data_IF_490848513466
#
_entry.id   IF_490848513466
#
_cell.length_a   1.000
_cell.length_b   1.000
_cell.length_c   1.000
_cell.angle_alpha   90.00
_cell.angle_beta   90.00
_cell.angle_gamma   90.00
#
_symmetry.space_group_name_H-M   'P 1'
#
loop_
_entity.id
_entity.type
_entity.pdbx_description
1 polymer ?
#
# COMPACT_ATOMS: atom_id res chain seq x y z
N UNK A 1 10.30 28.25 59.75
CA UNK A 1 10.34 28.42 58.43
C UNK A 1 11.78 29.07 57.68
N UNK A 2 11.81 30.52 57.68
CA UNK A 2 12.28 31.38 57.33
C UNK A 2 14.14 31.33 57.10
N UNK A 3 14.67 30.89 58.30
CA UNK A 3 15.95 30.49 58.74
C UNK A 3 16.09 29.35 58.10
N UNK A 4 15.57 28.04 58.22
CA UNK A 4 15.96 27.13 57.17
C UNK A 4 15.74 26.81 56.27
N UNK A 5 14.96 27.92 55.06
CA UNK A 5 15.31 28.14 53.47
C UNK A 5 16.43 28.69 54.09
N UNK A 6 17.12 29.46 54.35
CA UNK A 6 18.46 30.94 53.94
C UNK A 6 19.38 29.43 53.85
N UNK A 7 19.68 28.36 55.03
CA UNK A 7 20.50 28.01 54.81
C UNK A 7 20.78 26.78 54.14
N UNK A 8 19.10 26.47 53.64
CA UNK A 8 19.48 25.61 52.35
C UNK A 8 19.79 26.38 50.70
N UNK A 9 19.53 27.40 50.95
CA UNK A 9 19.88 28.54 49.84
C UNK A 9 21.35 28.56 50.17
N UNK A 10 21.80 28.85 51.12
CA UNK A 10 23.40 28.72 51.07
C UNK A 10 24.01 27.57 50.74
N UNK A 11 23.93 26.28 50.91
CA UNK A 11 24.14 25.15 50.79
C UNK A 11 24.20 25.11 49.75
N UNK A 12 23.35 25.60 48.53
CA UNK A 12 23.15 25.33 46.91
C UNK A 12 23.95 26.31 46.29
N UNK A 13 23.92 27.47 47.03
CA UNK A 13 24.96 28.26 46.44
C UNK A 13 26.55 27.86 46.27
N UNK A 14 26.98 27.46 47.60
CA UNK A 14 28.15 26.62 48.00
C UNK A 14 28.89 25.51 47.03
N UNK A 15 27.85 24.37 46.42
CA UNK A 15 28.22 23.19 45.66
C UNK A 15 27.85 24.43 44.05
N UNK A 16 27.63 25.11 43.94
CA UNK A 16 27.91 25.97 42.51
C UNK A 16 29.04 26.50 42.79
N UNK A 17 30.06 26.52 43.68
CA UNK A 17 31.24 27.36 43.84
C UNK A 17 32.41 26.50 43.68
N UNK A 18 32.35 25.15 43.88
CA UNK A 18 33.35 24.41 44.11
C UNK A 18 33.34 23.49 42.78
N UNK A 19 32.34 23.96 41.70
CA UNK A 19 33.34 22.95 40.23
C UNK A 19 33.91 23.77 39.21
N UNK A 20 34.65 24.71 39.66
CA UNK A 20 35.87 25.04 38.68
C UNK A 20 37.18 24.44 38.76
N UNK A 21 37.32 23.72 39.24
CA UNK A 21 38.71 23.48 39.77
C UNK A 21 39.23 21.92 39.10
N UNK A 22 38.33 21.48 38.56
CA UNK A 22 38.81 20.25 38.13
C UNK A 22 39.10 20.05 36.68
N UNK A 23 39.45 20.51 35.73
CA UNK A 23 39.84 21.10 34.11
C UNK A 23 41.34 21.36 33.75
N UNK A 24 42.08 21.17 34.81
CA UNK A 24 43.51 21.10 34.55
C UNK A 24 43.82 19.69 34.17
N UNK A 25 43.08 19.32 32.70
CA UNK A 25 43.71 18.34 31.93
C UNK A 25 44.57 19.18 30.79
N UNK A 26 45.56 18.68 30.96
CA UNK A 26 46.71 18.98 29.92
C UNK A 26 46.01 19.02 28.68
N UNK A 27 45.87 19.60 27.79
CA UNK A 27 45.26 19.44 26.09
C UNK A 27 46.51 18.51 25.50
N UNK A 28 45.87 17.25 25.67
CA UNK A 28 46.34 16.57 24.56
C UNK A 28 46.11 17.13 23.61
N UNK A 29 47.60 17.57 22.64
CA UNK A 29 47.16 17.80 21.34
C UNK A 29 46.70 16.62 20.51
N UNK A 30 46.37 16.24 19.78
CA UNK A 30 45.58 15.57 19.20
C UNK A 30 46.33 15.90 17.90
N UNK A 31 47.31 15.00 17.31
CA UNK A 31 48.13 14.95 16.69
C UNK A 31 47.04 14.35 15.44
N UNK A 32 47.05 15.14 14.53
CA UNK A 32 45.75 14.74 13.41
C UNK A 32 45.99 13.43 12.87
N UNK A 33 44.47 12.41 13.11
CA UNK A 33 44.70 11.37 12.83
C UNK A 33 45.16 11.06 11.31
N UNK A 34 46.98 10.87 11.26
CA UNK A 34 46.90 10.27 9.82
C UNK A 34 45.72 8.99 9.52
N UNK A 35 44.86 9.21 9.04
CA UNK A 35 44.21 7.60 8.74
C UNK A 35 44.98 6.81 7.79
N UNK A 36 45.55 6.54 8.56
CA UNK A 36 45.80 4.98 8.39
C UNK A 36 45.16 4.45 7.60
N UNK A 37 45.04 4.23 6.13
CA UNK A 37 44.25 3.34 5.50
C UNK A 37 44.83 1.89 5.38
N UNK A 38 43.77 1.29 6.63
CA UNK A 38 43.50 -0.09 6.30
C UNK A 38 42.85 -0.56 5.07
N UNK A 39 44.02 -0.90 4.37
CA UNK A 39 43.90 -1.63 3.46
C UNK A 39 42.61 -2.81 3.76
N UNK A 40 41.19 -2.89 3.71
CA UNK A 40 39.90 -3.47 3.51
C UNK A 40 40.11 -3.82 1.60
N UNK A 41 41.04 -5.01 1.76
CA UNK A 41 40.98 -5.61 0.31
C UNK A 41 39.83 -5.39 -0.34
N UNK A 42 39.10 -4.48 -0.69
CA UNK A 42 37.50 -4.18 -1.80
C UNK A 42 38.51 -4.13 -2.60
N UNK A 43 37.58 -5.09 -3.55
CA UNK A 43 38.07 -4.44 -5.32
C UNK A 43 38.62 -3.18 -5.92
N UNK A 44 39.60 -2.88 -5.89
CA UNK A 44 39.62 -1.17 -6.33
C UNK A 44 39.24 -1.14 -7.86
N UNK A 45 38.29 -0.77 -8.28
CA UNK A 45 37.39 -0.25 -9.33
C UNK A 45 38.34 0.63 -10.45
N UNK A 46 38.50 -0.04 -11.57
CA UNK A 46 39.25 1.13 -12.28
C UNK A 46 37.90 1.64 -13.36
N UNK A 47 38.16 2.80 -13.09
CA UNK A 47 37.27 3.85 -14.01
C UNK A 47 37.89 5.14 -15.21
N UNK A 48 37.38 4.34 -16.14
CA UNK A 48 38.26 5.36 -17.76
C UNK A 48 37.31 6.03 -18.36
N UNK A 49 36.27 6.52 -17.68
CA UNK A 49 35.00 7.29 -18.45
C UNK A 49 34.25 7.73 -18.04
N UNK A 50 33.11 8.83 -18.38
CA UNK A 50 31.66 8.92 -17.32
C UNK A 50 30.94 8.06 -17.10
N UNK A 51 30.66 7.04 -18.20
CA UNK A 51 30.08 5.82 -18.13
C UNK A 51 30.41 4.59 -16.85
N UNK A 52 31.57 4.43 -17.29
CA UNK A 52 32.37 3.46 -15.83
C UNK A 52 31.99 4.30 -14.92
N UNK A 53 32.15 5.43 -14.62
CA UNK A 53 32.06 6.75 -13.60
C UNK A 53 30.48 5.95 -12.70
N UNK A 54 29.47 6.42 -13.80
CA UNK A 54 28.53 6.54 -13.84
C UNK A 54 28.00 5.25 -12.96
N UNK A 55 28.58 4.04 -13.77
CA UNK A 55 28.14 2.38 -13.27
C UNK A 55 28.54 1.76 -11.85
N UNK A 56 29.67 2.57 -12.10
CA UNK A 56 30.59 2.29 -10.18
C UNK A 56 30.08 3.40 -9.30
N UNK A 57 29.14 4.01 -9.58
CA UNK A 57 28.64 4.99 -8.30
C UNK A 57 27.18 4.52 -8.35
N UNK A 58 26.76 4.12 -9.43
CA UNK A 58 25.25 3.40 -8.77
C UNK A 58 25.60 2.06 -8.22
N UNK A 59 26.29 1.02 -8.67
CA UNK A 59 26.72 0.05 -8.09
C UNK A 59 27.14 0.04 -7.15
N UNK A 60 27.87 0.92 -6.22
CA UNK A 60 27.63 1.14 -4.62
C UNK A 60 26.65 1.29 -4.22
N UNK A 61 25.71 2.82 -4.82
CA UNK A 61 24.17 2.67 -4.14
C UNK A 61 23.78 1.68 -4.03
N UNK A 62 23.50 0.76 -4.93
CA UNK A 62 22.74 -0.64 -5.03
C UNK A 62 23.46 -1.82 -3.96
N UNK A 63 24.55 -1.82 -3.66
CA UNK A 63 25.09 -2.57 -2.74
C UNK A 63 24.66 -1.72 -1.52
N UNK A 64 24.52 -0.64 -1.32
CA UNK A 64 24.77 0.16 0.15
C UNK A 64 25.45 0.29 0.50
N UNK A 65 26.84 0.56 -0.34
CA UNK A 65 28.47 0.74 0.42
C UNK A 65 28.09 1.74 0.60
N UNK A 66 28.82 3.08 1.46
CA UNK A 66 29.42 3.99 2.33
C UNK A 66 30.38 4.38 1.58
N UNK A 67 31.37 3.87 1.67
CA UNK A 67 32.92 4.37 0.74
C UNK A 67 33.70 3.48 -0.07
N UNK A 68 34.36 4.09 -0.79
CA UNK A 68 34.76 3.05 -1.86
C UNK A 68 36.14 3.92 -2.94
N UNK A 69 37.18 3.71 -2.65
CA UNK A 69 38.45 4.04 -3.66
C UNK A 69 38.23 3.73 -4.90
N UNK A 70 38.59 4.49 -6.06
CA UNK A 70 38.57 4.43 -7.54
C UNK A 70 39.93 4.60 -8.20
N UNK A 71 40.45 3.46 -8.76
CA UNK A 71 41.23 4.18 -9.54
C UNK A 71 40.73 4.76 -11.21
N UNK A 72 41.56 5.83 -11.38
CA UNK A 72 41.33 6.83 -12.82
C UNK A 72 42.36 6.38 -13.39
N UNK A 73 42.20 5.60 -14.19
CA UNK A 73 42.64 4.51 -15.47
C UNK A 73 42.56 5.96 -17.00
N UNK A 74 43.79 6.46 -17.02
CA UNK A 74 43.86 7.45 -18.02
C UNK A 74 42.59 8.25 -18.60
N UNK A 75 42.14 8.29 -17.35
CA UNK A 75 41.00 9.59 -17.05
C UNK A 75 41.64 10.80 -16.50
N UNK A 76 41.53 11.66 -17.37
CA UNK A 76 42.13 13.12 -16.78
C UNK A 76 41.22 13.66 -15.53
N UNK A 77 42.15 13.58 -13.86
CA UNK A 77 41.03 14.37 -12.65
C UNK A 77 40.27 15.36 -13.07
N UNK A 78 40.50 16.89 -14.25
CA UNK A 78 40.39 17.62 -14.45
C UNK A 78 38.97 17.21 -14.63
N UNK A 79 38.41 16.47 -16.05
CA UNK A 79 37.28 15.67 -16.54
C UNK A 79 36.91 15.26 -15.42
N UNK A 80 37.32 13.92 -14.65
CA UNK A 80 36.66 13.17 -13.93
C UNK A 80 35.99 14.18 -12.68
N UNK A 81 36.19 15.17 -12.23
CA UNK A 81 35.90 16.18 -11.67
C UNK A 81 34.50 16.80 -11.98
N UNK A 82 34.31 17.56 -13.07
CA UNK A 82 33.43 17.69 -13.90
C UNK A 82 32.54 17.04 -14.24
N UNK A 83 32.53 15.21 -14.44
CA UNK A 83 31.60 14.41 -14.77
C UNK A 83 31.12 13.60 -13.66
N UNK A 84 31.71 13.61 -12.65
CA UNK A 84 31.18 13.56 -10.91
C UNK A 84 29.70 14.34 -10.58
N UNK A 85 30.09 15.57 -10.72
CA UNK A 85 29.03 16.72 -10.23
C UNK A 85 27.71 16.15 -11.33
N UNK A 86 28.43 15.65 -12.57
CA UNK A 86 27.14 14.93 -13.12
C UNK A 86 26.22 13.82 -12.89
N UNK A 87 27.23 13.00 -12.32
CA UNK A 87 26.99 11.80 -11.69
C UNK A 87 26.17 11.68 -10.49
N UNK A 88 26.73 12.51 -9.86
CA UNK A 88 25.89 13.09 -8.31
C UNK A 88 24.76 13.43 -8.31
N UNK A 89 24.32 14.60 -9.61
CA UNK A 89 23.03 15.20 -9.68
C UNK A 89 22.41 13.87 -10.74
N UNK A 90 22.66 13.12 -11.75
CA UNK A 90 22.06 11.90 -11.86
C UNK A 90 21.77 11.15 -10.79
N UNK A 91 22.30 10.26 -9.63
CA UNK A 91 22.32 9.61 -9.14
C UNK A 91 21.62 10.13 -7.51
N UNK A 92 21.16 11.29 -7.41
CA UNK A 92 20.41 11.87 -6.41
C UNK A 92 18.61 12.15 -6.95
N UNK A 93 18.97 12.67 -7.93
CA UNK A 93 17.84 12.79 -8.92
C UNK A 93 16.58 12.52 -10.20
N UNK A 94 18.19 11.42 -10.68
CA UNK A 94 16.81 10.51 -12.01
C UNK A 94 17.64 9.09 -11.16
N UNK A 95 18.49 8.54 -10.51
CA UNK A 95 18.77 7.25 -10.40
C UNK A 95 17.69 6.66 -9.73
N UNK A 96 16.81 5.49 -9.55
CA UNK A 96 15.37 5.43 -8.93
C UNK A 96 16.31 5.23 -7.64
N UNK A 97 16.78 4.02 -7.07
CA UNK A 97 17.73 3.86 -5.54
C UNK A 97 18.64 4.87 -5.64
N UNK A 98 19.14 5.32 -5.66
CA UNK A 98 20.01 7.00 -4.84
C UNK A 98 19.09 8.29 -5.32
N UNK A 99 17.68 8.28 -5.55
CA UNK A 99 16.77 9.24 -5.67
C UNK A 99 16.06 8.52 -3.92
N UNK A 100 15.69 7.69 -3.84
CA UNK A 100 14.89 6.74 -3.05
C UNK A 100 16.18 6.93 -1.44
N UNK A 101 17.00 6.25 -1.74
CA UNK A 101 18.05 6.24 -0.75
C UNK A 101 19.09 6.97 -0.54
N UNK A 102 20.08 7.95 -1.14
CA UNK A 102 20.72 8.68 -0.52
C UNK A 102 20.82 10.19 0.13
N UNK A 103 21.31 9.98 0.89
CA UNK A 103 21.31 11.62 1.16
C UNK A 103 22.51 12.90 0.55
N UNK A 104 23.71 11.91 1.03
CA UNK A 104 24.48 12.91 0.12
C UNK A 104 25.97 12.31 -0.81
N UNK A 105 26.54 12.56 -1.40
CA UNK A 105 27.54 11.96 -2.23
C UNK A 105 29.24 12.93 -1.68
N UNK A 106 30.11 12.77 -1.44
CA UNK A 106 31.16 13.55 -0.60
C UNK A 106 32.47 12.81 -1.71
N UNK A 107 32.69 13.71 -2.28
CA UNK A 107 34.17 13.11 -2.73
C UNK A 107 35.13 13.77 -3.13
N UNK A 108 36.52 13.31 -3.13
CA UNK A 108 38.12 13.84 -3.57
C UNK A 108 38.72 13.02 -4.74
N UNK A 109 39.23 13.76 -5.29
CA UNK A 109 39.99 13.29 -6.55
C UNK A 109 41.37 14.10 -6.48
N UNK A 110 42.54 13.07 -5.93
CA UNK A 110 43.88 13.34 -6.14
C UNK A 110 45.09 12.15 -6.46
N UNK A 111 46.12 12.29 -7.65
CA UNK A 111 47.06 11.51 -7.50
C UNK A 111 46.42 10.38 -8.02
N UNK A 112 45.50 10.51 -9.39
CA UNK A 112 44.83 9.59 -10.05
C UNK A 112 43.80 8.62 -9.29
N UNK A 113 43.40 8.87 -7.93
CA UNK A 113 42.32 8.34 -7.40
C UNK A 113 41.29 9.16 -6.96
N UNK A 114 40.42 8.36 -6.98
CA UNK A 114 38.67 8.93 -6.58
C UNK A 114 38.52 8.27 -5.34
N UNK A 115 38.35 8.98 -4.51
CA UNK A 115 37.79 8.81 -2.86
C UNK A 115 36.18 9.25 -3.07
N UNK A 116 35.25 8.04 -2.98
CA UNK A 116 33.99 8.22 -2.68
C UNK A 116 33.46 8.00 -0.96
N UNK A 117 32.69 8.89 -0.53
CA UNK A 117 31.96 8.63 0.42
C UNK A 117 30.47 9.07 0.29
N UNK A 118 29.39 8.42 0.55
CA UNK A 118 27.79 7.93 0.26
C UNK A 118 27.53 8.52 1.69
N UNK A 119 26.38 9.13 1.75
CA UNK A 119 25.79 8.92 3.39
C UNK A 119 23.65 8.47 2.77
N UNK A 120 23.54 7.83 3.35
CA UNK A 120 22.28 7.18 3.32
C UNK A 120 21.49 7.98 4.21
N UNK A 121 20.19 8.00 3.78
CA UNK A 121 18.70 8.24 4.17
C UNK A 121 17.79 7.04 4.73
N UNK A 122 17.97 6.23 4.00
CA UNK A 122 17.63 4.60 3.70
C UNK A 122 18.65 3.91 4.05
N UNK A 123 18.72 3.03 5.09
CA UNK A 123 19.83 1.46 5.98
C UNK A 123 19.88 0.19 4.34
N UNK A 124 20.85 0.02 4.68
CA UNK A 124 21.16 -1.54 3.97
C UNK A 124 19.74 -2.49 3.55
N UNK A 125 19.52 -2.60 4.61
CA UNK A 125 18.53 -3.17 5.26
C UNK A 125 16.77 -2.81 4.16
N UNK A 126 16.54 -1.41 4.16
CA UNK A 126 15.58 -0.77 3.35
C UNK A 126 15.92 -1.25 1.93
N UNK A 127 17.01 -0.86 1.28
CA UNK A 127 17.62 -0.96 0.01
C UNK A 127 17.03 -2.41 -0.58
N UNK A 128 17.52 -3.31 0.17
CA UNK A 128 17.37 -4.74 0.09
C UNK A 128 15.91 -5.36 0.11
N UNK A 129 15.14 -4.36 0.59
CA UNK A 129 14.28 -4.76 0.81
C UNK A 129 12.59 -4.31 -0.33
N UNK A 130 13.54 -3.63 -1.48
CA UNK A 130 13.07 -3.42 -2.67
C UNK A 130 12.92 -4.19 -3.74
N UNK A 131 11.28 -4.42 -3.99
CA UNK A 131 11.37 -5.58 -5.15
C UNK A 131 10.58 -5.17 -6.26
N UNK A 132 11.49 -5.92 -7.39
CA UNK A 132 11.43 -5.13 -8.36
C UNK A 132 9.99 -5.83 -8.88
N UNK A 133 9.10 -5.27 -10.02
CA UNK A 133 8.43 -5.38 -10.68
C UNK A 133 7.90 -4.32 -12.25
N UNK A 134 7.14 -4.86 -12.88
CA UNK A 134 7.02 -4.57 -14.04
C UNK A 134 5.24 -3.92 -14.20
N UNK A 135 5.68 -2.10 -14.92
CA UNK A 135 4.43 -2.17 -14.82
C UNK A 135 3.11 -1.73 -14.01
N UNK A 136 2.05 -1.33 -13.83
CA UNK A 136 1.04 -0.86 -13.00
C UNK A 136 0.86 -1.96 -12.51
N UNK A 137 0.37 -3.16 -13.34
CA UNK A 137 -0.16 -4.51 -13.14
C UNK A 137 1.03 -5.24 -12.04
N UNK A 138 1.96 -5.45 -12.00
CA UNK A 138 2.93 -5.97 -11.13
C UNK A 138 3.34 -4.97 -9.62
N UNK A 139 2.89 -3.84 -9.88
CA UNK A 139 2.54 -2.94 -8.79
C UNK A 139 1.34 -3.80 -8.15
N UNK A 140 0.22 -3.18 -8.53
CA UNK A 140 -0.56 -3.97 -8.31
C UNK A 140 -0.98 -5.07 -7.27
N UNK A 141 -0.47 -6.25 -8.34
CA UNK A 141 0.01 -7.52 -7.69
C UNK A 141 0.29 -7.90 -6.11
N UNK A 142 1.75 -6.81 -6.22
CA UNK A 142 2.55 -6.40 -4.96
C UNK A 142 1.76 -5.83 -3.77
N UNK A 143 1.09 -4.87 -4.35
CA UNK A 143 -0.14 -4.34 -3.31
C UNK A 143 -1.00 -5.03 -2.79
N UNK A 144 -1.96 -5.60 -3.42
CA UNK A 144 -2.63 -6.80 -3.22
C UNK A 144 -1.83 -7.67 -2.29
N UNK A 145 -0.89 -8.08 -2.24
CA UNK A 145 0.44 -9.47 -1.35
C UNK A 145 0.21 -8.44 -0.03
N UNK A 146 0.46 -7.36 -0.22
CA UNK A 146 0.78 -6.74 1.30
C UNK A 146 -0.25 -6.31 2.10
N UNK A 147 -1.70 -6.07 1.41
CA UNK A 147 -2.76 -6.15 2.05
C UNK A 147 -3.51 -7.30 2.81
N UNK A 148 -3.20 -8.15 2.05
CA UNK A 148 -3.46 -9.85 2.22
C UNK A 148 -2.80 -10.74 3.18
N UNK A 149 -1.39 -9.40 3.51
CA UNK A 149 -0.42 -9.96 4.80
C UNK A 149 -0.62 -9.23 5.90
N UNK A 150 -1.39 -7.99 5.91
CA UNK A 150 -1.69 -6.89 6.44
C UNK A 150 -0.06 -6.31 6.93
N UNK A 151 0.67 -5.98 5.95
CA UNK A 151 1.93 -5.71 5.97
C UNK A 151 1.44 -3.96 6.35
N UNK A 152 2.99 -3.69 6.81
CA UNK A 152 3.17 -2.10 7.75
C UNK A 152 3.88 -1.40 6.56
N UNK A 153 4.23 -1.84 5.38
CA UNK A 153 5.07 -1.06 4.54
C UNK A 153 5.22 -1.86 3.33
N UNK A 154 5.46 -1.28 2.13
CA UNK A 154 5.82 -2.08 1.02
C UNK A 154 6.98 -0.67 0.16
N UNK A 155 8.04 -1.39 -0.33
CA UNK A 155 8.59 -0.56 -1.55
C UNK A 155 9.07 -1.37 -2.94
N UNK A 156 8.11 -0.77 -3.70
CA UNK A 156 8.24 -0.70 -5.04
C UNK A 156 9.87 -0.56 -5.93
N UNK A 157 10.59 -1.38 -6.74
CA UNK A 157 10.94 -0.73 -7.82
C UNK A 157 10.08 -0.81 -9.36
N UNK A 158 8.98 0.05 -9.50
CA UNK A 158 8.49 -0.12 -10.41
C UNK A 158 9.09 0.23 -12.02
N UNK A 159 9.33 -0.57 -12.95
CA UNK A 159 9.96 -0.24 -14.75
C UNK A 159 8.46 -0.06 -15.37
N UNK A 160 8.57 0.49 -16.40
CA UNK A 160 7.35 1.05 -17.23
C UNK A 160 6.41 1.33 -16.89
N UNK A 161 6.61 2.51 -15.47
CA UNK A 161 5.94 3.11 -14.58
C UNK A 161 4.88 4.21 -15.52
N UNK A 162 3.77 4.25 -15.56
CA UNK A 162 2.88 5.10 -15.81
C UNK A 162 2.05 5.71 -14.86
N UNK A 163 1.23 6.62 -14.45
CA UNK A 163 0.56 7.57 -13.12
C UNK A 163 -0.55 6.22 -12.32
N UNK A 164 -0.56 5.90 -11.41
CA UNK A 164 -1.59 5.62 -10.83
C UNK A 164 -2.53 6.29 -9.59
N UNK A 165 -3.05 5.98 -9.08
CA UNK A 165 -4.20 7.01 -7.88
C UNK A 165 -3.32 5.07 -7.05
N UNK A 166 -2.73 5.42 -6.46
CA UNK A 166 -2.27 4.40 -5.71
C UNK A 166 -3.36 4.28 -4.56
N UNK A 167 -3.89 5.39 -3.97
CA UNK A 167 -4.86 5.20 -2.94
C UNK A 167 -5.69 5.10 -3.32
N UNK A 168 -6.36 5.09 -4.12
CA UNK A 168 -7.74 4.64 -5.18
C UNK A 168 -7.77 3.66 -5.15
N UNK A 169 -7.11 2.58 -5.80
CA UNK A 169 -6.66 1.42 -6.29
C UNK A 169 -7.10 0.96 -4.91
N UNK A 170 -6.39 1.18 -3.36
CA UNK A 170 -6.27 0.33 -2.54
C UNK A 170 -7.54 0.54 -2.04
N UNK A 171 -8.75 1.77 -1.97
CA UNK A 171 -9.55 1.96 -2.00
C UNK A 171 -10.73 1.03 -2.17
N UNK A 172 -10.45 1.01 -3.49
CA UNK A 172 -11.48 0.43 -4.99
C UNK A 172 -11.12 -1.52 -4.31
N UNK A 173 -10.20 -2.09 -4.36
CA UNK A 173 -9.69 -3.22 -3.94
C UNK A 173 -10.19 -3.69 -2.83
N UNK A 174 -10.06 -2.57 -1.41
CA UNK A 174 -10.99 -3.13 -0.40
C UNK A 174 -12.54 -3.23 -0.74
N UNK A 175 -12.89 -2.69 -0.91
CA UNK A 175 -14.41 -2.28 -1.72
C UNK A 175 -15.00 -4.00 -2.36
N UNK A 176 -14.22 -3.99 -3.16
CA UNK A 176 -14.25 -5.36 -4.25
C UNK A 176 -14.03 -6.71 -3.57
N UNK A 177 -12.59 -6.73 -2.21
CA UNK A 177 -12.44 -7.85 -1.72
C UNK A 177 -12.87 -8.21 -0.23
N UNK A 178 -13.60 -8.08 0.41
CA UNK A 178 -14.17 -7.66 1.60
C UNK A 178 -13.40 -9.36 2.39
N UNK A 179 -13.61 -10.09 1.75
CA UNK A 179 -13.02 -11.26 2.21
C UNK A 179 -11.25 -11.54 2.45
N UNK A 180 -11.09 -10.01 2.24
CA UNK A 180 -9.63 -10.23 2.16
C UNK A 180 -8.88 -9.08 3.17
N UNK A 181 -9.64 -7.67 2.66
CA UNK A 181 -9.16 -6.52 3.33
C UNK A 181 -10.20 -6.56 4.98
N UNK A 182 -9.72 -6.96 6.00
CA UNK A 182 -10.54 -6.87 7.33
C UNK A 182 -10.56 -4.66 7.50
N UNK A 183 -10.02 -4.57 7.52
CA UNK A 183 -9.37 -2.46 7.62
C UNK A 183 -8.59 -2.33 6.55
N UNK A 184 -9.41 -0.82 5.76
CA UNK A 184 -8.86 -0.16 5.08
C UNK A 184 -8.00 0.70 5.90
N UNK A 185 -6.27 0.47 5.57
CA UNK A 185 -5.15 1.52 6.11
C UNK A 185 -4.75 2.58 5.71
N UNK A 186 -5.01 3.78 6.33
CA UNK A 186 -4.01 4.76 5.74
C UNK A 186 -3.16 4.73 5.37
N UNK A 187 -3.01 5.35 4.11
CA UNK A 187 -1.28 4.82 2.94
C UNK A 187 -1.08 6.29 2.83
N UNK A 188 0.31 5.92 2.89
CA UNK A 188 1.14 7.35 2.87
C UNK A 188 2.20 6.51 1.61
N UNK A 189 1.63 7.58 0.03
CA UNK A 189 2.51 7.48 -0.72
C UNK A 189 3.95 8.15 -1.02
N UNK A 190 4.97 7.68 -1.46
CA UNK A 190 6.11 8.68 -1.70
C UNK A 190 6.62 8.22 -3.20
N UNK A 191 7.37 8.62 -4.05
CA UNK A 191 7.72 8.25 -5.25
C UNK A 191 8.81 9.01 -5.54
N UNK A 192 10.14 8.11 -6.06
CA UNK A 192 11.50 8.69 -6.59
C UNK A 192 11.73 7.73 -7.95
N UNK A 193 12.35 8.58 -8.41
CA UNK A 193 12.23 10.37 -8.71
C UNK A 193 11.17 10.32 -9.34
N UNK A 194 10.91 12.13 -8.90
CA UNK A 194 9.58 13.13 -9.60
C UNK A 194 9.36 12.14 -11.27
N UNK A 195 10.09 11.91 -11.53
CA UNK A 195 10.18 11.82 -13.42
C UNK A 195 11.05 10.88 -13.92
N UNK A 196 10.82 10.06 -14.95
CA UNK A 196 10.82 8.78 -15.39
C UNK A 196 10.66 7.58 -15.50
N UNK A 197 10.83 6.61 -16.57
CA UNK A 197 9.96 5.25 -16.52
C UNK A 197 10.47 4.27 -15.60
N UNK A 198 11.40 4.39 -14.64
CA UNK A 198 11.24 3.68 -13.57
C UNK A 198 11.53 4.25 -12.38
N UNK A 199 10.84 4.23 -11.37
CA UNK A 199 10.37 4.93 -10.30
C UNK A 199 10.29 3.76 -8.90
N UNK A 200 10.87 4.20 -7.75
CA UNK A 200 10.59 4.06 -6.33
C UNK A 200 9.19 4.13 -5.93
N UNK A 201 8.12 3.42 -5.62
CA UNK A 201 7.24 3.81 -4.71
C UNK A 201 6.96 2.87 -3.67
N UNK A 202 7.37 3.81 -2.50
CA UNK A 202 7.48 3.73 -1.06
C UNK A 202 5.88 3.54 -0.61
N UNK A 203 5.39 2.83 -0.02
CA UNK A 203 4.54 2.96 0.78
C UNK A 203 4.12 2.30 1.81
N UNK A 204 3.64 3.11 3.27
CA UNK A 204 3.21 3.00 4.18
C UNK A 204 1.96 2.84 4.58
N UNK A 205 1.15 1.65 5.52
CA UNK A 205 0.22 0.97 5.80
C UNK A 205 -0.19 1.26 7.04
N UNK A 206 -0.77 2.50 7.92
CA UNK A 206 -1.08 2.40 9.11
C UNK A 206 -2.85 1.74 9.22
N UNK A 207 -2.55 0.98 10.23
CA UNK A 207 -3.89 0.69 10.58
C UNK A 207 -4.39 0.64 12.11
N UNK A 208 -6.04 0.78 12.59
CA UNK A 208 -5.89 0.93 13.99
C UNK A 208 -5.75 -0.64 14.97
N UNK A 209 -6.22 -1.54 13.81
CA UNK A 209 -6.00 -2.52 14.76
C UNK A 209 -4.59 -3.42 14.50
N UNK A 210 -4.00 -4.49 15.36
CA UNK A 210 -3.32 -4.73 15.37
C UNK A 210 -2.89 -5.75 14.57
N UNK A 211 -1.75 -6.09 13.32
CA UNK A 211 -1.67 -7.18 12.77
C UNK A 211 -2.26 -8.63 12.73
N UNK A 212 -2.14 -8.61 14.15
CA UNK A 212 -2.96 -10.01 15.24
C UNK A 212 -4.06 -9.91 14.99
N UNK A 213 -4.52 -8.86 15.02
CA UNK A 213 -6.47 -8.74 15.62
C UNK A 213 -6.79 -9.17 14.25
N UNK A 214 -5.89 -8.39 12.86
CA UNK A 214 -6.30 -8.20 11.50
C UNK A 214 -6.82 -9.66 10.89
N UNK A 215 -5.56 -10.33 11.43
CA UNK A 215 -5.34 -11.92 11.09
C UNK A 215 -6.93 -12.61 11.38
N UNK A 216 -6.86 -12.31 12.92
CA UNK A 216 -8.00 -13.01 13.69
C UNK A 216 -9.40 -12.96 12.92
N UNK A 217 -9.53 -11.57 12.36
CA UNK A 217 -10.83 -10.87 11.76
C UNK A 217 -11.00 -11.46 10.62
N UNK A 218 -9.63 -11.88 9.73
CA UNK A 218 -9.51 -12.41 8.32
C UNK A 218 -10.20 -13.99 8.42
N UNK A 219 -9.41 -14.89 9.12
CA UNK A 219 -9.94 -16.21 9.54
C UNK A 219 -11.33 -16.01 9.64
N UNK A 220 -12.05 -15.37 10.54
CA UNK A 220 -13.61 -15.69 11.00
C UNK A 220 -14.10 -15.35 9.73
N UNK A 221 -13.52 -14.37 9.11
CA UNK A 221 -14.24 -13.76 7.48
C UNK A 221 -14.51 -15.06 6.42
N UNK A 222 -12.82 -15.58 6.43
CA UNK A 222 -12.96 -16.91 5.63
C UNK A 222 -13.97 -17.76 5.89
N UNK A 223 -14.60 -18.13 7.17
CA UNK A 223 -15.09 -19.40 7.57
C UNK A 223 -16.55 -18.95 7.10
N UNK A 224 -16.79 -17.59 6.99
CA UNK A 224 -18.50 -17.12 6.61
C UNK A 224 -18.48 -17.55 5.01
N UNK A 225 -17.23 -16.80 4.64
CA UNK A 225 -17.21 -16.89 3.00
C UNK A 225 -17.67 -18.37 2.51
N UNK A 226 -16.51 -19.15 3.42
CA UNK A 226 -16.93 -21.14 3.19
C UNK A 226 -18.01 -21.07 3.36
N UNK A 227 -18.83 -21.45 4.63
CA UNK A 227 -20.01 -21.55 4.66
C UNK A 227 -21.15 -21.22 3.12
N UNK A 228 -21.27 -19.98 3.07
CA UNK A 228 -22.18 -19.58 1.93
C UNK A 228 -21.23 -20.23 0.82
N UNK A 229 -20.34 -20.68 0.57
CA UNK A 229 -19.57 -21.42 -0.74
C UNK A 229 -20.26 -22.91 -0.94
N UNK A 230 -20.77 -23.28 0.21
CA UNK A 230 -20.96 -24.82 0.99
C UNK A 230 -22.66 -25.20 0.99
N UNK A 231 -23.06 -23.63 0.63
CA UNK A 231 -24.46 -23.89 1.14
C UNK A 231 -25.00 -23.52 -0.63
N UNK A 232 -24.24 -23.32 -1.45
CA UNK A 232 -24.08 -23.74 -2.78
C UNK A 232 -23.92 -24.90 -3.47
N UNK A 233 -25.16 -25.40 -4.60
CA UNK A 233 -25.48 -26.91 -4.74
C UNK A 233 -24.69 -26.71 -6.10
N UNK A 234 -23.58 -27.76 -5.91
CA UNK A 234 -22.84 -27.79 -6.70
C UNK A 234 -23.49 -28.22 -8.15
N UNK A 235 -24.36 -28.56 -8.35
CA UNK A 235 -25.18 -28.41 -9.88
C UNK A 235 -26.56 -27.43 -10.08
N UNK A 236 -26.28 -26.31 -9.16
CA UNK A 236 -27.19 -25.65 -9.21
C UNK A 236 -26.61 -24.38 -10.85
N UNK A 237 -27.42 -24.23 -11.56
CA UNK A 237 -27.60 -23.23 -12.66
C UNK A 237 -27.32 -21.72 -11.74
N UNK A 238 -26.68 -20.79 -12.89
CA UNK A 238 -26.52 -19.30 -12.23
C UNK A 238 -27.54 -18.79 -11.21
N UNK A 239 -29.00 -18.81 -12.12
CA UNK A 239 -30.14 -18.16 -10.82
C UNK A 239 -30.18 -18.65 -9.59
N UNK A 240 -30.01 -20.04 -9.73
CA UNK A 240 -30.10 -20.83 -8.68
C UNK A 240 -28.79 -20.49 -7.62
N UNK A 241 -28.19 -19.97 -7.93
CA UNK A 241 -27.13 -20.09 -7.23
C UNK A 241 -26.81 -18.45 -6.65
N UNK A 242 -27.14 -17.48 -7.27
CA UNK A 242 -27.35 -16.51 -6.90
C UNK A 242 -28.74 -16.32 -6.14
N UNK A 243 -29.94 -16.99 -6.21
CA UNK A 243 -30.81 -17.21 -4.56
C UNK A 243 -30.60 -17.68 -3.65
N UNK A 244 -29.66 -18.72 -3.93
CA UNK A 244 -28.68 -19.93 -2.75
C UNK A 244 -28.00 -18.41 -2.48
N UNK A 245 -26.93 -17.82 -2.67
CA UNK A 245 -26.42 -16.51 -2.06
C UNK A 245 -26.95 -15.78 -0.98
N UNK A 246 -28.01 -15.04 -1.61
CA UNK A 246 -29.41 -14.28 -1.58
C UNK A 246 -29.85 -14.84 -0.23
N UNK A 247 -30.09 -15.86 -0.37
CA UNK A 247 -30.73 -16.61 1.13
C UNK A 247 -30.17 -16.53 1.85
N UNK A 248 -28.86 -17.11 1.77
CA UNK A 248 -27.51 -17.16 2.71
C UNK A 248 -27.47 -15.93 3.40
N UNK A 249 -27.27 -14.36 2.83
CA UNK A 249 -27.00 -13.63 3.39
C UNK A 249 -28.22 -13.25 4.58
N UNK A 250 -29.52 -13.55 3.52
CA UNK A 250 -31.03 -12.80 4.16
C UNK A 250 -31.42 -13.33 5.58
N UNK A 251 -30.96 -14.74 5.55
CA UNK A 251 -30.93 -15.85 6.79
C UNK A 251 -30.01 -15.08 7.98
N UNK A 252 -29.28 -14.35 7.34
CA UNK A 252 -28.23 -14.38 8.83
C UNK A 252 -27.99 -13.10 9.08
N UNK A 253 -28.04 -12.11 8.50
CA UNK A 253 -27.50 -10.78 8.06
C UNK A 253 -28.80 -9.50 8.63
N UNK A 254 -28.64 -9.27 9.31
CA UNK A 254 -30.33 -7.61 9.10
C UNK A 254 -29.47 -6.21 8.22
N UNK A 255 -30.53 -5.48 8.19
CA UNK A 255 -30.20 -4.13 7.69
C UNK A 255 -30.22 -3.44 8.67
N UNK A 256 -29.03 -2.91 8.78
CA UNK A 256 -29.04 -1.60 10.39
C UNK A 256 -27.88 -0.45 9.56
N UNK A 257 -28.59 0.93 9.46
CA UNK A 257 -27.00 1.82 9.48
C UNK A 257 -26.09 1.54 10.79
N UNK A 258 -24.59 1.13 10.21
CA UNK A 258 -23.88 1.45 11.22
C UNK A 258 -22.55 1.58 10.98
N UNK A 259 -21.79 2.21 11.69
CA UNK A 259 -19.94 2.72 10.99
C UNK A 259 -19.34 1.65 11.91
N UNK A 260 -18.30 1.12 10.80
CA UNK A 260 -17.46 0.17 11.42
C UNK A 260 -16.37 0.61 10.63
N UNK A 261 -15.32 -0.22 10.81
CA UNK A 261 -13.75 0.00 10.14
C UNK A 261 -14.09 -0.30 8.37
N UNK A 262 -14.90 -1.39 8.42
CA UNK A 262 -15.22 -1.54 6.98
C UNK A 262 -16.42 -1.99 6.85
N UNK A 263 -17.49 -1.43 6.28
CA UNK A 263 -18.92 -1.87 6.14
C UNK A 263 -19.47 -3.59 6.12
N UNK A 264 -18.33 -3.76 4.95
CA UNK A 264 -18.53 -5.47 4.83
C UNK A 264 -18.07 -6.18 6.08
N UNK A 265 -17.10 -5.54 7.00
CA UNK A 265 -16.73 -5.97 8.07
C UNK A 265 -18.10 -5.96 9.24
N UNK A 266 -18.46 -5.01 9.13
CA UNK A 266 -19.74 -4.60 10.23
C UNK A 266 -20.59 -6.05 10.01
N UNK A 267 -20.90 -5.91 8.21
CA UNK A 267 -21.71 -7.31 8.23
C UNK A 267 -21.22 -8.29 8.55
N UNK A 268 -20.37 -8.70 8.13
CA UNK A 268 -19.81 -9.95 8.62
C UNK A 268 -19.82 -10.79 10.27
N UNK A 269 -19.07 -9.64 10.77
CA UNK A 269 -19.07 -9.79 12.09
C UNK A 269 -20.20 -9.74 13.14
N UNK A 270 -20.56 -8.22 12.91
CA UNK A 270 -21.96 -8.12 13.74
C UNK A 270 -23.41 -8.68 13.80
N UNK A 271 -23.62 -9.16 12.18
CA UNK A 271 -24.85 -9.28 11.75
C UNK A 271 -25.17 -8.39 10.55
N UNK A 272 -25.14 -6.99 10.80
CA UNK A 272 -25.54 -5.73 10.58
C UNK A 272 -25.06 -4.88 9.38
N UNK A 273 -25.90 -4.71 8.43
CA UNK A 273 -24.84 -3.50 7.78
C UNK A 273 -26.24 -2.57 7.03
N UNK A 274 -25.69 -1.91 6.20
CA UNK A 274 -26.36 -1.00 5.21
C UNK A 274 -26.14 -1.57 3.29
N UNK A 275 -26.98 -0.63 2.92
CA UNK A 275 -27.00 -0.85 1.65
C UNK A 275 -25.75 -1.33 0.71
N UNK A 276 -24.44 -0.97 1.05
CA UNK A 276 -22.85 -0.78 0.68
C UNK A 276 -22.44 -2.22 1.18
N UNK A 277 -22.66 -2.58 2.24
CA UNK A 277 -22.09 -3.83 3.10
C UNK A 277 -22.38 -5.06 2.64
N UNK A 278 -23.79 -4.85 2.28
CA UNK A 278 -24.75 -5.77 1.64
C UNK A 278 -24.23 -6.35 -0.28
N UNK A 279 -24.43 -5.15 -0.77
CA UNK A 279 -24.15 -5.29 -2.07
C UNK A 279 -22.35 -6.14 -2.03
N UNK A 280 -21.37 -5.56 -1.61
CA UNK A 280 -19.88 -5.65 -1.38
C UNK A 280 -19.80 -7.00 -0.89
N UNK A 281 -20.39 -7.44 -0.22
CA UNK A 281 -20.34 -9.37 0.35
C UNK A 281 -20.94 -9.73 -0.61
N UNK A 282 -22.28 -9.58 -1.37
CA UNK A 282 -22.91 -10.74 -2.19
C UNK A 282 -21.97 -10.91 -3.31
N UNK A 283 -21.21 -9.70 -4.15
CA UNK A 283 -20.74 -9.72 -4.87
C UNK A 283 -19.98 -10.47 -4.49
N UNK A 284 -19.02 -10.65 -3.86
CA UNK A 284 -17.71 -10.99 -3.18
C UNK A 284 -18.17 -12.89 -3.17
N UNK A 285 -19.65 -12.85 -2.80
CA UNK A 285 -19.65 -14.32 -2.55
C UNK A 285 -19.89 -14.88 -3.83
N UNK A 286 -20.82 -14.03 -4.74
CA UNK A 286 -20.96 -14.48 -6.02
C UNK A 286 -19.78 -14.85 -7.05
N UNK A 287 -18.39 -14.02 -6.76
CA UNK A 287 -17.56 -14.40 -7.15
C UNK A 287 -16.46 -15.64 -6.98
N UNK A 288 -16.84 -15.64 -5.67
CA UNK A 288 -16.05 -17.11 -5.28
C UNK A 288 -17.08 -18.46 -5.59
N UNK A 289 -17.87 -18.06 -6.02
CA UNK A 289 -19.14 -19.04 -6.70
C UNK A 289 -18.54 -18.99 -7.98
N UNK A 290 -17.94 -18.68 -8.79
CA UNK A 290 -17.97 -18.33 -9.94
C UNK A 290 -18.90 -18.12 -10.91
N UNK A 291 -19.60 -16.99 -10.13
CA UNK A 291 -20.17 -16.17 -10.56
C UNK A 291 -20.11 -14.63 -11.36
N UNK A 292 -20.29 -14.15 -12.27
CA UNK A 292 -20.21 -12.60 -12.29
C UNK A 292 -20.96 -11.42 -11.96
N UNK A 293 -20.11 -10.54 -10.93
CA UNK A 293 -20.81 -9.80 -10.43
C UNK A 293 -20.07 -8.61 -9.61
N UNK A 294 -20.81 -7.34 -9.41
CA UNK A 294 -20.21 -6.10 -9.38
C UNK A 294 -21.05 -5.44 -8.72
N UNK A 295 -20.57 -4.30 -7.73
CA UNK A 295 -21.33 -3.49 -6.86
C UNK A 295 -21.41 -2.28 -7.75
N UNK A 296 -22.68 -1.64 -7.35
CA UNK A 296 -22.93 -0.73 -8.24
C UNK A 296 -23.11 0.54 -7.23
N UNK A 297 -22.84 1.82 -7.15
CA UNK A 297 -23.13 3.05 -6.51
C UNK A 297 -24.06 3.89 -7.16
N UNK A 298 -24.79 4.56 -6.50
CA UNK A 298 -25.72 5.64 -7.05
C UNK A 298 -26.66 6.15 -6.12
N UNK A 299 -28.00 6.62 -6.72
CA UNK A 299 -29.34 6.72 -6.02
C UNK A 299 -30.24 6.10 -6.18
N UNK A 300 -31.22 6.04 -5.57
CA UNK A 300 -32.63 5.15 -5.28
C UNK A 300 -33.38 6.39 -4.60
N UNK A 301 -34.46 7.24 -5.68
CA UNK A 301 -35.07 8.37 -5.13
C UNK A 301 -34.65 9.21 -4.91
N UNK A 302 -33.45 9.52 -5.10
CA UNK A 302 -32.42 10.43 -5.08
C UNK A 302 -31.83 10.29 -3.39
N UNK A 303 -31.55 9.27 -2.42
CA UNK A 303 -30.77 8.63 -1.54
C UNK A 303 -29.85 7.78 -2.20
N UNK A 304 -28.89 7.90 -1.31
CA UNK A 304 -27.65 7.53 -1.74
C UNK A 304 -27.96 5.38 -1.85
N UNK A 305 -27.22 4.82 -2.71
CA UNK A 305 -28.08 3.24 -2.30
C UNK A 305 -26.91 2.65 -3.40
N UNK A 306 -26.66 1.13 -3.07
CA UNK A 306 -25.68 0.43 -3.59
C UNK A 306 -26.87 -0.76 -3.67
N UNK A 307 -26.18 -1.10 -4.60
CA UNK A 307 -26.78 -2.47 -5.11
C UNK A 307 -26.13 -3.30 -6.06
N UNK A 308 -26.68 -4.50 -6.98
CA UNK A 308 -25.73 -5.32 -7.82
C UNK A 308 -25.83 -5.55 -9.06
N UNK A 309 -25.22 -5.57 -9.91
CA UNK A 309 -24.94 -6.14 -11.69
C UNK A 309 -24.94 -7.41 -11.39
N UNK A 310 -26.01 -9.01 -11.66
CA UNK A 310 -24.65 -10.10 -11.65
C UNK A 310 -24.98 -10.37 -13.07
N UNK A 311 -24.32 -11.60 -13.69
CA UNK A 311 -24.65 -12.18 -14.50
C UNK A 311 -25.46 -13.47 -14.15
N UNK A 312 -26.77 -13.81 -15.70
CA UNK A 312 -27.26 -14.82 -15.57
C UNK A 312 -27.29 -15.32 -16.68
N UNK A 313 -26.84 -16.82 -17.28
CA UNK A 313 -26.49 -16.81 -18.56
C UNK A 313 -25.36 -15.95 -19.30
N UNK A 314 -26.19 -15.65 -20.64
CA UNK A 314 -25.50 -14.67 -21.16
C UNK A 314 -26.13 -12.99 -20.82
N UNK A 315 -27.18 -12.82 -19.94
CA UNK A 315 -27.54 -11.70 -19.54
C UNK A 315 -27.01 -11.23 -18.72
N UNK A 316 -26.82 -9.50 -18.17
CA UNK A 316 -26.81 -8.87 -17.07
C UNK A 316 -28.05 -8.37 -16.50
N UNK A 317 -28.37 -8.33 -15.44
CA UNK A 317 -29.45 -8.05 -14.74
C UNK A 317 -28.82 -7.22 -13.33
N UNK A 318 -29.98 -6.02 -12.93
CA UNK A 318 -29.91 -5.41 -11.62
C UNK A 318 -30.47 -6.51 -10.55
N UNK A 319 -29.60 -6.67 -8.90
CA UNK A 319 -30.51 -6.71 -7.97
C UNK A 319 -29.93 -6.08 -6.88
N UNK A 320 -31.10 -5.58 -5.96
CA UNK A 320 -31.11 -4.63 -4.97
C UNK A 320 -31.50 -5.49 -3.71
N UNK A 321 -30.22 -5.84 -2.70
CA UNK A 321 -30.58 -6.46 -1.87
C UNK A 321 -31.69 -6.30 -0.56
N UNK A 322 -31.82 -5.11 -1.22
CA UNK A 322 -33.04 -4.38 0.19
C UNK A 322 -34.35 -4.39 -0.35
N UNK A 323 -34.27 -4.18 -1.70
CA UNK A 323 -36.13 -4.29 -2.09
C UNK A 323 -36.14 -5.74 -1.97
N UNK A 324 -35.34 -6.80 -3.03
CA UNK A 324 -35.43 -8.07 -2.41
C UNK A 324 -35.80 -8.46 -1.47
N UNK A 325 -35.05 -7.76 -0.12
CA UNK A 325 -35.67 -8.30 1.18
C UNK A 325 -36.98 -7.94 1.74
N UNK A 326 -37.47 -6.55 1.56
CA UNK A 326 -39.02 -6.50 1.56
C UNK A 326 -39.94 -7.56 0.46
N UNK A 327 -39.24 -8.09 -0.36
CA UNK A 327 -40.27 -8.89 -1.22
C UNK A 327 -39.91 -10.16 -0.73
N UNK A 328 -39.57 -10.39 0.02
CA UNK A 328 -39.07 -12.24 0.32
C UNK A 328 -38.05 -12.99 -0.37
N UNK A 329 -37.96 -12.36 -1.80
CA UNK A 329 -37.16 -13.45 -2.58
C UNK A 329 -35.83 -12.67 -3.58
N UNK A 330 -34.94 -13.04 -4.01
CA UNK A 330 -34.21 -12.70 -5.34
C UNK A 330 -35.13 -11.86 -6.53
N UNK A 331 -34.67 -11.11 -6.79
CA UNK A 331 -35.70 -10.41 -8.20
C UNK A 331 -34.82 -9.91 -8.70
N UNK A 332 -34.33 -10.22 -9.58
CA UNK A 332 -33.49 -9.53 -11.01
C UNK A 332 -33.90 -8.85 -11.55
N UNK A 333 -33.76 -7.60 -12.35
CA UNK A 333 -34.48 -6.27 -12.73
C UNK A 333 -33.82 -5.82 -13.96
N UNK A 334 -33.89 -5.27 -14.97
CA UNK A 334 -33.51 -5.12 -16.35
C UNK A 334 -32.97 -3.20 -15.94
N UNK A 335 -32.04 -2.78 -16.99
CA UNK A 335 -32.26 -1.45 -17.06
C UNK A 335 -33.56 -0.26 -16.77
N UNK A 336 -34.57 -1.04 -17.96
CA UNK A 336 -35.83 -0.46 -17.72
C UNK A 336 -37.06 -0.51 -16.60
N UNK A 337 -36.67 -1.07 -15.95
CA UNK A 337 -37.49 -1.37 -14.64
C UNK A 337 -36.54 -0.85 -13.65
N UNK A 338 -35.35 -0.20 -13.27
CA UNK A 338 -34.73 0.50 -12.80
C UNK A 338 -35.26 1.67 -12.12
N UNK A 339 -36.14 2.24 -12.55
CA UNK A 339 -37.51 3.55 -11.90
C UNK A 339 -36.98 3.77 -10.84
N UNK A 340 -36.87 4.92 -10.82
CA UNK A 340 -36.30 6.21 -9.39
C UNK A 340 -34.59 5.83 -9.10
N UNK A 341 -33.87 5.39 -9.86
CA UNK A 341 -32.28 4.76 -9.47
C UNK A 341 -31.59 5.91 -10.77
N UNK A 342 -30.60 6.38 -10.38
CA UNK A 342 -29.58 6.47 -11.05
C UNK A 342 -28.37 6.46 -10.66
N UNK A 343 -27.48 6.10 -11.75
CA UNK A 343 -26.33 5.44 -11.76
C UNK A 343 -25.52 6.04 -12.98
N UNK A 344 -24.04 5.25 -13.26
CA UNK A 344 -23.37 5.26 -13.70
C UNK A 344 -23.20 4.54 -15.42
N UNK A 345 -24.37 4.64 -16.19
CA UNK A 345 -24.55 3.74 -17.14
C UNK A 345 -23.05 3.47 -18.19
N UNK A 346 -22.31 4.10 -17.86
CA UNK A 346 -21.09 4.03 -18.63
C UNK A 346 -19.86 3.24 -18.09
N UNK A 347 -19.87 3.27 -16.56
CA UNK A 347 -19.03 2.23 -15.90
C UNK A 347 -19.56 0.52 -15.98
N UNK A 348 -20.72 0.16 -16.24
CA UNK A 348 -21.08 -1.09 -16.35
C UNK A 348 -21.96 -1.70 -17.41
N UNK A 349 -22.24 -2.97 -17.18
CA UNK A 349 -23.05 -4.00 -18.56
C UNK A 349 -24.19 -2.88 -18.44
N UNK A 350 -25.07 -3.27 -19.82
CA UNK A 350 -26.17 -2.98 -20.05
C UNK A 350 -26.71 -4.18 -19.54
N UNK A 351 -27.77 -4.09 -18.53
CA UNK A 351 -28.59 -4.61 -18.16
C UNK A 351 -30.23 -5.01 -19.08
N UNK A 352 -30.04 -5.80 -20.37
CA UNK A 352 -31.00 -5.64 -21.49
C UNK A 352 -31.63 -7.10 -21.39
N UNK A 353 -31.80 -7.77 -20.45
CA UNK A 353 -32.26 -9.48 -20.59
C UNK A 353 -33.96 -8.99 -20.40
N UNK A 354 -34.49 -10.94 -20.52
CA UNK A 354 -35.83 -10.17 -20.34
C UNK A 354 -36.81 -10.21 -18.84
N UNK A 355 -37.55 -9.50 -18.67
CA UNK A 355 -38.07 -9.20 -17.16
C UNK A 355 -38.21 -10.46 -16.59
N UNK A 356 -37.97 -10.73 -15.36
CA UNK A 356 -38.25 -11.72 -14.83
C UNK A 356 -39.85 -11.82 -15.16
N UNK A 357 -40.65 -13.27 -15.65
CA UNK A 357 -41.93 -12.95 -15.70
C UNK A 357 -42.69 -13.38 -14.31
N UNK A 358 -43.42 -12.69 -12.96
CA UNK A 358 -44.17 -13.20 -11.94
C UNK A 358 -44.91 -13.80 -12.09
N UNK A 359 -44.91 -15.42 -11.85
CA UNK A 359 -46.30 -16.22 -12.03
C UNK A 359 -46.77 -15.41 -11.09
N UNK A 360 -47.67 -14.79 -10.81
CA UNK A 360 -49.28 -14.90 -10.62
C UNK A 360 -49.10 -16.34 -10.07
N UNK A 361 -49.24 -16.61 -8.51
CA UNK A 361 -50.05 -17.94 -7.83
C UNK A 361 -51.42 -17.30 -8.05
N UNK A 362 -52.41 -18.53 -9.22
CA UNK A 362 -53.55 -18.15 -8.78
C UNK A 362 -54.17 -17.98 -7.44
N UNK A 363 -54.92 -17.23 -7.04
CA UNK A 363 -55.69 -16.89 -6.14
C UNK A 363 -57.14 -18.21 -5.52
N UNK A 364 -56.11 -19.35 -4.82
CA UNK A 364 -57.19 -19.98 -4.83
C UNK A 364 -58.64 -19.78 -3.46
#
# INVERSE_FOLDING_TARGET
MKRLLCLLLAVLTACFCAGCGWMDGSYVSVKPHQVGYSQSSGDITSVDGPAGLRKAVTGLIDSGKTEAIMTLSGYPEAQARSDMEKVITYCIQSYPIGAYAVEEIRYEIGQGLLLLQIEYRKSKAQIDRIQSVRGNSGAQEAIVKALSNCADSLVLQVTLYSEMDVVQYIADYAAENPDVVMELPQVTVQIYPQSGNTRIIELEFSYQNSREKLREMLSQVRQIFSSARLYVTGDADDSMKLSQLYSFLMERFDYVIQTSITPAYSLLNYGVGDSRAFAQVYAAMCRQSGLEAMTVSGTCNGESRFWNIVRDGENYYHVDLLECAQLGRLRKKTDAEMTGYVWDYSAYPACAGEPETVQTEPEN
#
